data_IF_273452663205
#
_entry.id   IF_273452663205
#
_cell.length_a   1.000
_cell.length_b   1.000
_cell.length_c   1.000
_cell.angle_alpha   90.00
_cell.angle_beta   90.00
_cell.angle_gamma   90.00
#
_symmetry.space_group_name_H-M   'P 1'
#
loop_
_entity.id
_entity.type
_entity.pdbx_description
1 polymer ?
#
# COMPACT_ATOMS: atom_id res chain seq x y z
N UNK A 1 25.28 -25.29 -53.67
CA UNK A 1 24.38 -25.19 -53.53
C UNK A 1 24.09 -25.56 -52.16
N UNK A 2 24.22 -26.42 -51.71
CA UNK A 2 23.69 -27.08 -50.28
C UNK A 2 24.45 -26.62 -49.11
N UNK A 3 25.56 -25.89 -49.19
CA UNK A 3 26.16 -25.47 -47.81
C UNK A 3 25.02 -23.96 -47.59
N UNK A 4 24.61 -23.34 -48.61
CA UNK A 4 24.27 -21.98 -48.91
C UNK A 4 22.79 -22.06 -48.17
N UNK A 5 21.82 -23.31 -48.14
CA UNK A 5 20.51 -23.30 -48.13
C UNK A 5 20.36 -24.34 -46.69
N UNK A 6 21.71 -24.49 -45.76
CA UNK A 6 22.17 -25.34 -45.04
C UNK A 6 22.31 -24.20 -43.99
N UNK A 7 22.34 -22.44 -44.29
CA UNK A 7 23.27 -21.25 -43.90
C UNK A 7 21.99 -20.91 -43.04
N UNK A 8 20.92 -20.43 -44.52
CA UNK A 8 19.37 -19.97 -44.29
C UNK A 8 18.83 -20.80 -43.36
N UNK A 9 18.55 -21.98 -43.67
CA UNK A 9 18.15 -22.66 -42.80
C UNK A 9 18.29 -22.55 -41.20
N UNK A 10 18.89 -22.58 -40.97
CA UNK A 10 19.75 -22.38 -39.26
C UNK A 10 19.11 -20.91 -38.93
N UNK A 11 19.37 -20.36 -40.22
CA UNK A 11 19.19 -18.67 -39.61
C UNK A 11 17.73 -18.58 -39.38
N UNK A 12 17.24 -19.20 -39.94
CA UNK A 12 15.34 -19.05 -40.03
C UNK A 12 15.08 -19.98 -38.90
N UNK A 13 16.06 -20.92 -38.29
CA UNK A 13 15.43 -21.64 -37.09
C UNK A 13 15.34 -20.71 -35.82
N UNK A 14 17.29 -19.88 -35.80
CA UNK A 14 17.01 -19.05 -34.97
C UNK A 14 16.01 -17.54 -34.71
N UNK A 15 15.68 -17.36 -35.51
CA UNK A 15 14.49 -16.13 -35.90
C UNK A 15 13.50 -16.98 -35.48
N UNK A 16 13.15 -17.70 -35.76
CA UNK A 16 11.66 -18.50 -35.29
C UNK A 16 11.93 -18.70 -33.61
N UNK A 17 13.39 -19.30 -33.49
CA UNK A 17 13.40 -19.19 -31.86
C UNK A 17 13.47 -17.86 -30.90
N UNK A 18 13.67 -16.60 -31.43
CA UNK A 18 13.86 -15.44 -31.14
C UNK A 18 12.47 -14.64 -31.35
N UNK A 19 11.94 -15.40 -31.92
CA UNK A 19 10.08 -14.84 -32.46
C UNK A 19 9.15 -15.23 -31.45
N UNK A 20 9.77 -16.76 -30.80
CA UNK A 20 9.26 -17.62 -29.90
C UNK A 20 9.35 -17.17 -28.70
N UNK A 21 10.38 -16.51 -28.21
CA UNK A 21 10.82 -15.90 -26.78
C UNK A 21 10.50 -15.18 -26.77
N UNK A 22 10.72 -13.95 -27.86
CA UNK A 22 9.71 -12.66 -27.88
C UNK A 22 8.03 -12.60 -27.54
N UNK A 23 7.23 -13.54 -27.95
CA UNK A 23 5.99 -13.79 -27.49
C UNK A 23 5.68 -14.23 -26.20
N UNK A 24 6.90 -14.89 -25.49
CA UNK A 24 6.13 -15.46 -23.91
C UNK A 24 6.99 -13.94 -22.72
N UNK A 25 7.18 -12.86 -23.00
CA UNK A 25 7.61 -11.73 -22.91
C UNK A 25 6.23 -10.95 -23.16
N UNK A 26 5.13 -11.67 -22.56
CA UNK A 26 4.08 -10.40 -22.55
C UNK A 26 4.21 -9.16 -21.68
N UNK A 27 5.01 -8.48 -22.55
CA UNK A 27 4.95 -7.25 -21.78
C UNK A 27 2.86 -6.71 -21.08
N UNK A 28 2.53 -6.49 -20.58
CA UNK A 28 1.47 -6.29 -19.68
C UNK A 28 1.36 -4.88 -20.13
N UNK A 29 0.79 -4.56 -21.45
CA UNK A 29 0.26 -3.59 -22.18
C UNK A 29 -0.87 -2.91 -20.99
N UNK A 30 -0.18 -2.01 -20.31
CA UNK A 30 -1.39 -1.04 -19.03
C UNK A 30 -2.35 -0.65 -20.22
N UNK A 31 -3.44 -1.49 -20.42
CA UNK A 31 -4.57 -0.59 -20.72
C UNK A 31 -4.68 0.13 -20.13
N UNK A 32 -4.79 1.11 -19.74
CA UNK A 32 -5.69 2.31 -19.86
C UNK A 32 -7.72 2.06 -20.09
N UNK A 33 -7.93 1.44 -19.48
CA UNK A 33 -9.33 1.70 -19.70
C UNK A 33 -9.91 2.61 -19.75
N UNK A 34 -10.00 4.03 -20.77
CA UNK A 34 -10.37 5.08 -21.38
C UNK A 34 -12.09 4.80 -21.32
N UNK A 35 -12.67 4.47 -20.25
CA UNK A 35 -14.27 4.32 -20.32
C UNK A 35 -14.54 3.46 -19.12
N UNK A 36 -14.42 4.11 -17.81
CA UNK A 36 -14.98 3.52 -16.57
C UNK A 36 -14.10 3.76 -15.74
N UNK A 37 -12.81 4.34 -16.10
CA UNK A 37 -11.85 4.49 -14.70
C UNK A 37 -12.26 5.69 -14.44
N UNK A 38 -12.76 7.11 -15.40
CA UNK A 38 -12.86 8.59 -14.28
C UNK A 38 -14.32 8.48 -13.38
N UNK A 39 -15.18 7.25 -13.80
CA UNK A 39 -16.46 6.90 -12.60
C UNK A 39 -16.03 6.74 -11.14
N UNK A 40 -15.72 5.20 -11.77
CA UNK A 40 -14.43 4.66 -10.56
C UNK A 40 -13.96 5.71 -9.90
N UNK A 41 -12.97 6.45 -10.39
CA UNK A 41 -12.16 7.33 -9.73
C UNK A 41 -13.24 8.31 -8.65
N UNK A 42 -13.97 9.08 -9.71
CA UNK A 42 -14.78 9.93 -8.95
C UNK A 42 -15.54 8.92 -7.67
N UNK A 43 -16.00 8.15 -8.12
CA UNK A 43 -16.72 7.30 -6.65
C UNK A 43 -15.60 7.19 -5.71
N UNK A 44 -14.26 6.92 -5.63
CA UNK A 44 -13.13 6.56 -4.84
C UNK A 44 -13.07 7.77 -3.85
N UNK A 45 -12.94 8.97 -4.81
CA UNK A 45 -12.83 10.87 -4.29
C UNK A 45 -13.54 11.00 -3.35
N UNK A 46 -14.88 10.31 -3.54
CA UNK A 46 -16.23 10.98 -2.79
C UNK A 46 -16.42 9.84 -1.45
N UNK A 47 -15.44 8.52 -1.30
CA UNK A 47 -15.55 7.93 -0.59
C UNK A 47 -14.23 8.21 0.29
N UNK A 48 -13.16 8.36 -0.07
CA UNK A 48 -12.00 8.95 0.80
C UNK A 48 -12.32 10.12 1.07
N UNK A 49 -13.31 11.48 0.77
CA UNK A 49 -13.44 12.69 1.24
C UNK A 49 -14.57 12.10 2.67
N UNK A 50 -15.06 11.47 2.63
CA UNK A 50 -15.81 10.94 3.31
C UNK A 50 -15.16 10.38 4.67
N UNK A 51 -14.12 9.54 4.27
CA UNK A 51 -13.34 9.06 5.57
C UNK A 51 -12.86 10.03 6.23
N UNK A 52 -12.33 11.19 5.09
CA UNK A 52 -11.66 12.19 6.09
C UNK A 52 -12.34 12.88 6.82
N UNK A 53 -13.69 13.39 6.14
CA UNK A 53 -14.89 13.60 7.38
C UNK A 53 -15.30 13.20 8.51
N UNK A 54 -15.17 11.27 8.26
CA UNK A 54 -15.48 10.68 9.69
C UNK A 54 -14.26 10.74 10.41
N UNK A 55 -13.21 11.18 9.75
CA UNK A 55 -11.92 11.04 10.85
C UNK A 55 -11.78 12.18 11.36
N UNK A 56 -12.07 12.88 10.56
CA UNK A 56 -12.39 15.05 11.65
C UNK A 56 -13.06 14.92 12.49
N UNK A 57 -14.34 13.93 12.70
CA UNK A 57 -15.59 14.08 13.71
C UNK A 57 -14.91 13.25 14.87
N UNK A 58 -13.58 12.33 14.42
CA UNK A 58 -12.82 11.41 16.22
C UNK A 58 -12.32 12.83 16.81
N UNK A 59 -12.87 12.23 18.57
CA UNK A 59 -12.42 13.25 19.34
C UNK A 59 -10.80 13.56 19.47
N UNK A 60 -10.04 12.72 19.39
CA UNK A 60 -9.18 12.93 19.18
C UNK A 60 -8.41 14.11 18.50
N UNK A 61 -9.01 14.31 16.95
CA UNK A 61 -7.91 14.68 15.89
C UNK A 61 -8.60 15.98 16.51
N UNK A 62 -10.06 16.53 16.69
CA UNK A 62 -10.34 17.19 17.26
C UNK A 62 -9.72 18.47 18.33
N UNK A 63 -9.17 17.89 19.54
CA UNK A 63 -8.48 17.77 20.14
C UNK A 63 -7.03 18.23 19.71
N UNK A 64 -6.68 17.21 18.76
CA UNK A 64 -5.17 18.09 18.27
C UNK A 64 -5.37 18.92 17.50
N UNK A 65 -6.53 19.41 16.56
CA UNK A 65 -6.67 20.94 15.86
C UNK A 65 -6.96 21.95 16.68
N UNK A 66 -7.52 21.64 18.07
CA UNK A 66 -7.86 23.03 18.89
C UNK A 66 -6.89 23.34 19.85
N UNK A 67 -5.73 22.02 19.80
CA UNK A 67 -4.65 22.91 20.37
C UNK A 67 -3.70 23.35 19.21
N UNK A 68 -3.81 23.36 18.11
CA UNK A 68 -3.18 24.05 16.68
C UNK A 68 -3.81 25.20 16.51
N UNK A 69 -5.25 25.37 17.43
CA UNK A 69 -5.89 26.61 16.92
C UNK A 69 -6.71 26.87 15.69
N UNK A 70 -6.87 25.99 15.00
CA UNK A 70 -7.59 25.31 13.97
C UNK A 70 -9.09 25.15 14.32
N UNK A 71 -9.78 25.34 13.69
CA UNK A 71 -10.87 25.05 13.85
C UNK A 71 -12.00 24.18 13.12
N UNK A 72 -12.62 22.87 12.67
CA UNK A 72 -13.20 21.43 12.17
C UNK A 72 -13.48 22.19 10.86
N UNK A 73 -14.36 22.72 11.25
CA UNK A 73 -15.19 23.55 10.11
C UNK A 73 -13.88 24.59 8.87
N UNK A 74 -12.84 24.84 9.50
CA UNK A 74 -11.98 25.44 8.41
C UNK A 74 -11.39 24.22 7.23
N UNK A 75 -10.95 23.26 8.51
CA UNK A 75 -10.35 21.85 7.73
C UNK A 75 -11.70 20.89 6.46
N UNK A 76 -12.96 20.83 7.47
CA UNK A 76 -13.80 20.89 6.30
C UNK A 76 -14.07 21.29 5.55
N UNK A 77 -13.93 22.49 5.08
CA UNK A 77 -13.92 23.64 4.12
C UNK A 77 -13.12 23.18 2.68
N UNK A 78 -11.25 22.78 3.55
CA UNK A 78 -10.26 22.30 2.90
C UNK A 78 -10.71 21.52 2.46
N UNK A 79 -11.01 20.08 2.65
CA UNK A 79 -11.28 18.75 2.51
C UNK A 79 -11.94 18.88 1.24
N UNK A 80 -12.84 19.51 1.50
CA UNK A 80 -13.83 19.53 0.39
C UNK A 80 -13.63 20.72 -0.83
N UNK A 81 -12.70 21.78 -0.80
CA UNK A 81 -12.14 22.10 -2.25
C UNK A 81 -11.17 21.38 -2.71
N UNK A 82 -10.05 20.69 -2.08
CA UNK A 82 -9.35 19.40 -2.54
C UNK A 82 -9.83 18.87 -3.52
N UNK A 83 -8.97 18.81 -4.75
CA UNK A 83 -9.04 18.16 -6.19
C UNK A 83 -8.83 16.84 -6.04
N UNK A 84 -9.50 16.17 -6.55
CA UNK A 84 -9.48 14.69 -6.77
C UNK A 84 -7.72 14.43 -6.52
N UNK A 85 -6.75 14.43 -7.24
CA UNK A 85 -5.24 14.21 -7.64
C UNK A 85 -4.40 14.76 -5.69
N UNK A 86 -5.48 16.26 -5.93
CA UNK A 86 -4.58 16.65 -4.67
C UNK A 86 -5.24 15.95 -3.31
N UNK A 87 -6.28 15.32 -3.02
CA UNK A 87 -6.93 14.49 -2.16
C UNK A 87 -5.75 12.87 -1.85
N UNK A 88 -5.85 12.53 -2.97
CA UNK A 88 -4.88 11.03 -3.14
C UNK A 88 -3.09 11.66 -2.86
N UNK A 89 -2.86 12.79 -3.20
CA UNK A 89 -1.48 12.78 -2.64
C UNK A 89 -1.71 13.08 -1.67
N UNK A 90 -2.27 13.91 -0.15
CA UNK A 90 -2.67 13.84 1.04
C UNK A 90 -3.11 12.64 1.81
N UNK A 91 -3.78 11.97 0.97
CA UNK A 91 -3.71 10.74 2.00
C UNK A 91 -2.75 9.80 2.11
N UNK A 92 -1.72 9.98 0.57
CA UNK A 92 -0.90 9.55 0.80
C UNK A 92 0.32 10.10 2.01
N UNK A 93 0.84 11.33 2.15
CA UNK A 93 0.95 11.38 3.05
C UNK A 93 0.85 11.55 4.13
N UNK A 94 -0.37 11.15 4.84
CA UNK A 94 -1.31 10.84 6.35
C UNK A 94 -0.83 9.18 6.31
N UNK A 95 -1.05 8.48 5.69
CA UNK A 95 -0.23 7.40 5.26
C UNK A 95 0.94 7.08 5.59
N UNK A 96 2.14 7.93 4.77
CA UNK A 96 4.00 7.92 5.27
C UNK A 96 4.03 8.75 6.72
N UNK A 97 2.81 8.93 7.15
CA UNK A 97 2.44 9.90 8.76
C UNK A 97 2.72 8.56 9.67
N UNK A 98 3.59 8.35 10.79
CA UNK A 98 3.86 7.51 11.59
C UNK A 98 2.72 7.53 12.24
N UNK A 99 1.56 7.30 12.31
CA UNK A 99 0.06 6.76 12.98
C UNK A 99 0.27 5.07 12.78
N UNK A 100 0.80 4.52 14.08
CA UNK A 100 0.47 3.73 14.66
C UNK A 100 1.96 2.59 14.71
N UNK A 101 2.79 2.95 13.85
CA UNK A 101 4.18 2.15 13.46
C UNK A 101 4.81 2.04 15.13
N UNK A 102 4.72 3.90 16.55
CA UNK A 102 5.30 3.86 17.10
C UNK A 102 4.78 2.54 18.24
N UNK A 103 3.09 2.76 18.06
CA UNK A 103 2.35 1.89 19.41
C UNK A 103 2.25 0.62 18.92
N UNK A 104 2.18 0.23 17.85
CA UNK A 104 1.93 -1.33 17.53
C UNK A 104 3.38 -2.01 17.23
N UNK A 105 4.41 -0.70 17.25
CA UNK A 105 5.75 -1.85 17.37
C UNK A 105 6.56 -1.93 18.39
N UNK A 106 6.04 -1.01 20.05
CA UNK A 106 5.98 -1.00 21.22
C UNK A 106 5.47 -2.42 21.66
N UNK A 107 4.06 -2.57 21.48
CA UNK A 107 3.54 -3.65 21.58
C UNK A 107 3.71 -4.96 21.40
N UNK A 108 4.46 -5.03 20.02
CA UNK A 108 4.66 -6.33 19.39
C UNK A 108 6.42 -6.49 20.20
N UNK A 109 7.17 -5.85 20.26
CA UNK A 109 7.98 -5.93 20.85
C UNK A 109 8.27 -6.16 22.59
N UNK A 110 7.51 -5.37 23.15
CA UNK A 110 7.11 -6.33 24.53
C UNK A 110 6.42 -7.27 24.23
N UNK A 111 5.82 -8.13 23.70
CA UNK A 111 5.07 -9.18 23.40
C UNK A 111 6.42 -10.39 23.30
N UNK A 112 7.35 -9.64 22.53
CA UNK A 112 8.51 -10.82 22.15
C UNK A 112 9.19 -11.17 22.86
N UNK A 113 9.45 -9.85 24.22
CA UNK A 113 10.24 -10.15 25.04
C UNK A 113 10.06 -10.89 25.88
N UNK A 114 8.79 -10.56 26.68
CA UNK A 114 7.85 -11.56 27.69
C UNK A 114 7.70 -12.49 27.30
N UNK A 115 7.37 -13.01 25.92
CA UNK A 115 7.57 -14.95 25.28
C UNK A 115 8.69 -15.19 25.84
N UNK A 116 9.77 -14.55 24.92
CA UNK A 116 11.35 -14.95 25.45
C UNK A 116 11.45 -15.43 26.90
N UNK A 117 10.86 -14.41 27.56
CA UNK A 117 11.77 -14.27 29.11
C UNK A 117 10.92 -15.36 29.91
N UNK A 118 9.23 -15.92 29.59
CA UNK A 118 8.67 -16.88 29.44
C UNK A 118 9.21 -18.23 29.03
N UNK A 119 9.53 -18.51 28.03
CA UNK A 119 10.00 -19.91 28.11
C UNK A 119 11.62 -20.02 28.47
N UNK A 120 12.32 -19.13 28.85
CA UNK A 120 13.39 -19.12 29.74
C UNK A 120 12.96 -19.83 31.32
N UNK A 121 11.91 -19.92 31.60
CA UNK A 121 11.00 -19.61 33.06
C UNK A 121 11.41 -18.39 33.86
N UNK A 122 11.84 -17.34 33.30
CA UNK A 122 11.75 -15.82 34.16
C UNK A 122 10.84 -15.26 34.31
N UNK A 123 9.32 -15.26 33.49
CA UNK A 123 8.35 -15.54 33.98
C UNK A 123 7.08 -15.77 33.38
N UNK A 124 6.01 -16.05 34.26
CA UNK A 124 4.97 -16.84 33.81
C UNK A 124 3.91 -15.76 33.75
N UNK A 125 3.83 -15.12 31.77
CA UNK A 125 2.77 -14.59 31.87
C UNK A 125 1.78 -15.31 30.83
N UNK A 126 1.78 -15.90 30.47
CA UNK A 126 1.24 -16.86 29.17
C UNK A 126 0.85 -18.25 29.10
N UNK A 127 0.10 -18.55 29.99
CA UNK A 127 -0.49 -19.97 30.12
C UNK A 127 -0.24 -21.38 28.82
N UNK A 128 0.14 -20.55 27.76
CA UNK A 128 0.08 -21.24 26.37
C UNK A 128 1.83 -21.44 26.15
N UNK A 129 2.53 -20.68 26.93
CA UNK A 129 3.82 -21.05 26.48
C UNK A 129 4.62 -21.96 27.76
N UNK A 130 4.98 -23.06 27.27
CA UNK A 130 6.06 -24.08 28.05
C UNK A 130 7.22 -23.89 28.40
N UNK A 131 7.77 -23.55 29.68
CA UNK A 131 9.24 -23.45 29.61
C UNK A 131 9.88 -24.94 28.72
N UNK A 132 10.95 -24.71 28.23
CA UNK A 132 12.14 -24.50 27.40
C UNK A 132 13.14 -25.73 28.73
N UNK A 133 12.92 -26.74 28.65
CA UNK A 133 13.70 -27.26 29.56
C UNK A 133 14.82 -28.34 29.29
#
# INVERSE_FOLDING_TARGET
MNAMRRYTKQFSLVMALLMAFATTFSVSAHAGMVGTGELIQQQQTELDRQQLLEMLEQQEVKEKLSELGVSEDQVAERIQNLTPAELADFEQQLAEAPTGEGVVGVIVLFLLVFIITDMLCATDLFSFINCIR
#
